data_IF_779653431075
#
_entry.id   IF_779653431075
#
_cell.length_a   1.000
_cell.length_b   1.000
_cell.length_c   1.000
_cell.angle_alpha   90.00
_cell.angle_beta   90.00
_cell.angle_gamma   90.00
#
_symmetry.space_group_name_H-M   'P 1'
#
loop_
_entity.id
_entity.type
_entity.pdbx_description
1 polymer ?
#
# COMPACT_ATOMS: atom_id res chain seq x y z
N UNK A 1 -13.98 25.75 3.54
CA UNK A 1 -14.60 24.66 4.01
C UNK A 1 -15.64 24.79 4.81
N UNK A 2 -15.31 25.80 5.79
CA UNK A 2 -16.07 26.25 6.71
C UNK A 2 -17.79 26.37 6.36
N UNK A 3 -17.34 26.79 5.25
CA UNK A 3 -18.96 26.96 4.58
C UNK A 3 -20.16 25.83 4.26
N UNK A 4 -19.10 25.07 4.35
CA UNK A 4 -19.77 23.47 3.64
C UNK A 4 -20.62 22.71 4.96
N UNK A 5 -19.40 23.15 6.25
CA UNK A 5 -19.71 22.92 7.60
C UNK A 5 -21.16 23.38 8.06
N UNK A 6 -21.11 24.28 7.74
CA UNK A 6 -22.18 25.64 8.18
C UNK A 6 -23.68 25.29 7.17
N UNK A 7 -23.62 24.64 6.26
CA UNK A 7 -24.74 24.16 5.11
C UNK A 7 -25.14 22.95 6.23
N UNK A 8 -23.86 21.93 6.66
CA UNK A 8 -24.39 20.62 6.93
C UNK A 8 -24.86 20.28 8.38
N UNK A 9 -24.57 21.73 9.31
CA UNK A 9 -25.45 21.65 10.69
C UNK A 9 -26.55 22.04 10.55
N UNK A 10 -27.14 22.52 9.22
CA UNK A 10 -29.00 23.42 9.11
C UNK A 10 -29.74 22.19 8.18
N UNK A 11 -29.34 20.98 8.23
CA UNK A 11 -29.79 19.44 7.05
C UNK A 11 -30.07 18.66 8.29
N UNK A 12 -31.26 18.08 7.83
CA UNK A 12 -31.89 16.81 8.57
C UNK A 12 -30.62 15.83 8.00
N UNK A 13 -31.06 14.75 8.88
CA UNK A 13 -29.88 13.85 9.12
C UNK A 13 -30.25 12.49 7.42
N UNK A 14 -31.44 12.74 7.33
CA UNK A 14 -31.80 12.37 6.10
C UNK A 14 -31.27 12.99 4.65
N UNK A 15 -31.22 13.99 4.49
CA UNK A 15 -30.86 15.23 3.70
C UNK A 15 -29.40 14.62 3.31
N UNK A 16 -28.70 15.06 4.24
CA UNK A 16 -27.13 14.13 5.00
C UNK A 16 -26.41 13.05 3.89
N UNK A 17 -27.64 12.26 4.43
CA UNK A 17 -27.17 10.86 3.64
C UNK A 17 -27.19 11.15 1.85
N UNK A 18 -27.89 11.78 1.28
CA UNK A 18 -28.36 12.01 0.29
C UNK A 18 -27.04 12.65 -0.40
N UNK A 19 -26.28 14.07 0.46
CA UNK A 19 -25.74 14.59 -0.33
C UNK A 19 -24.34 13.70 -0.08
N UNK A 20 -24.34 12.83 -0.03
CA UNK A 20 -22.91 11.98 -0.02
C UNK A 20 -22.68 11.35 -1.34
N UNK A 21 -24.05 11.43 -2.21
CA UNK A 21 -23.74 10.78 -3.81
C UNK A 21 -23.21 12.26 -4.74
N UNK A 22 -23.22 13.63 -4.29
CA UNK A 22 -23.43 14.57 -4.80
C UNK A 22 -22.11 14.90 -5.62
N UNK A 23 -21.38 15.08 -3.92
CA UNK A 23 -19.69 15.20 -4.72
C UNK A 23 -18.93 14.12 -3.65
N UNK A 24 -17.75 13.97 -4.36
CA UNK A 24 -16.88 13.36 -3.79
C UNK A 24 -16.12 14.00 -2.74
N UNK A 25 -15.67 15.29 -2.63
CA UNK A 25 -15.61 16.16 -1.50
C UNK A 25 -16.55 15.56 -0.13
N UNK A 26 -17.61 15.91 -0.25
CA UNK A 26 -18.82 15.85 0.59
C UNK A 26 -18.67 14.09 1.50
N UNK A 27 -18.74 13.06 0.27
CA UNK A 27 -18.35 11.33 0.46
C UNK A 27 -17.41 11.34 1.85
N UNK A 28 -16.54 12.36 1.21
CA UNK A 28 -14.89 12.03 2.43
C UNK A 28 -15.54 12.55 3.40
N UNK A 29 -16.30 13.03 4.28
CA UNK A 29 -16.49 13.76 5.49
C UNK A 29 -16.39 12.38 6.62
N UNK A 30 -17.28 11.67 6.08
CA UNK A 30 -17.09 10.03 6.91
C UNK A 30 -16.35 8.85 6.81
N UNK A 31 -14.82 9.61 7.11
CA UNK A 31 -13.90 8.49 6.45
C UNK A 31 -13.92 7.66 8.15
N UNK A 32 -14.22 6.29 7.66
CA UNK A 32 -13.61 5.66 8.78
C UNK A 32 -12.15 5.02 8.69
N UNK A 33 -11.52 5.29 9.91
CA UNK A 33 -10.18 4.80 9.98
C UNK A 33 -10.28 3.58 10.38
N UNK A 34 -9.47 2.52 9.38
CA UNK A 34 -9.50 1.13 10.27
C UNK A 34 -7.67 0.67 10.47
N UNK A 35 -8.05 0.06 11.32
CA UNK A 35 -6.87 0.20 12.72
C UNK A 35 -6.73 -1.56 12.95
N UNK A 36 -5.17 -2.21 12.71
CA UNK A 36 -4.58 -3.48 13.19
C UNK A 36 -4.22 -3.63 13.93
N UNK A 37 -4.28 -4.36 14.98
CA UNK A 37 -3.57 -4.57 16.30
C UNK A 37 -3.06 -5.71 16.31
N UNK A 38 -1.48 -5.97 16.03
CA UNK A 38 -1.12 -7.38 16.13
C UNK A 38 -0.79 -7.98 17.63
N UNK A 39 -1.15 -9.18 18.22
CA UNK A 39 -1.31 -9.51 19.20
C UNK A 39 0.49 -10.53 19.28
N UNK A 40 0.72 -10.52 20.55
CA UNK A 40 2.06 -11.83 20.50
C UNK A 40 1.66 -12.98 20.37
N UNK A 41 0.41 -13.33 20.70
CA UNK A 41 0.14 -14.79 20.00
C UNK A 41 0.08 -14.85 18.43
N UNK A 42 0.25 -13.71 17.62
CA UNK A 42 0.32 -13.28 16.16
C UNK A 42 -1.48 -13.28 15.87
N UNK A 43 -2.52 -12.94 16.73
CA UNK A 43 -3.39 -12.49 16.30
C UNK A 43 -3.94 -11.04 15.88
N UNK A 44 -3.89 -10.78 14.53
CA UNK A 44 -4.67 -9.23 14.09
C UNK A 44 -6.23 -9.24 14.42
N UNK A 45 -6.07 -7.96 15.80
CA UNK A 45 -7.74 -8.02 15.65
C UNK A 45 -7.90 -6.63 14.84
N UNK A 46 -8.61 -6.25 14.55
CA UNK A 46 -9.28 -5.41 13.10
C UNK A 46 -10.67 -4.04 13.81
N UNK A 47 -9.96 -3.04 13.65
CA UNK A 47 -10.93 -1.95 14.29
C UNK A 47 -11.34 -0.83 13.29
N UNK A 48 -12.47 -0.77 13.55
CA UNK A 48 -12.53 0.92 12.65
C UNK A 48 -13.15 2.24 13.67
N UNK A 49 -12.70 3.10 13.46
CA UNK A 49 -13.13 4.58 14.15
C UNK A 49 -13.87 5.20 13.36
N UNK A 50 -14.66 6.39 13.92
CA UNK A 50 -15.08 7.51 13.07
C UNK A 50 -14.14 8.46 13.17
N UNK A 51 -13.56 9.20 12.21
CA UNK A 51 -12.47 9.96 12.07
C UNK A 51 -13.38 11.37 12.43
N UNK A 52 -12.70 11.52 13.89
CA UNK A 52 -13.45 12.94 14.60
C UNK A 52 -13.65 14.08 13.28
N UNK A 53 -14.32 14.67 13.94
CA UNK A 53 -14.68 16.22 12.76
C UNK A 53 -13.03 17.33 13.52
N UNK A 54 -12.94 18.04 12.96
CA UNK A 54 -11.75 18.82 13.08
C UNK A 54 -11.50 19.51 14.62
N UNK A 55 -10.70 19.40 15.68
CA UNK A 55 -10.89 20.36 17.28
C UNK A 55 -10.84 21.95 17.25
N UNK A 56 -11.21 22.45 16.41
CA UNK A 56 -11.23 23.75 16.42
C UNK A 56 -12.33 24.24 17.17
N UNK A 57 -13.47 23.12 17.64
CA UNK A 57 -14.70 24.10 18.76
C UNK A 57 -14.13 23.89 20.01
N UNK A 58 -14.11 24.59 20.86
CA UNK A 58 -13.35 24.83 22.81
C UNK A 58 -14.70 24.11 23.22
N UNK A 59 -14.42 22.85 23.22
CA UNK A 59 -15.54 22.02 24.24
C UNK A 59 -14.32 20.53 24.66
N UNK A 60 -14.17 20.34 25.52
CA UNK A 60 -13.27 18.99 25.73
C UNK A 60 -13.61 17.91 26.19
N UNK A 61 -15.29 18.17 26.36
CA UNK A 61 -15.91 17.17 27.06
C UNK A 61 -16.16 15.94 25.52
N UNK A 62 -15.67 14.62 25.72
CA UNK A 62 -16.10 13.36 24.83
C UNK A 62 -15.03 13.70 23.37
N UNK A 63 -13.81 13.41 23.50
CA UNK A 63 -13.33 12.72 22.39
C UNK A 63 -12.68 11.26 22.14
N UNK A 64 -13.47 10.81 23.11
CA UNK A 64 -13.63 9.51 23.43
C UNK A 64 -14.45 8.92 21.76
N UNK A 65 -13.87 8.45 20.34
CA UNK A 65 -13.94 7.70 20.20
C UNK A 65 -14.35 6.33 20.23
N UNK A 66 -15.12 5.86 20.39
CA UNK A 66 -15.17 4.03 20.28
C UNK A 66 -15.04 3.40 19.09
N UNK A 67 -13.98 2.38 19.50
CA UNK A 67 -13.52 1.82 17.58
C UNK A 67 -14.12 0.83 17.95
N UNK A 68 -14.90 0.35 16.73
CA UNK A 68 -15.55 -0.95 16.68
C UNK A 68 -14.93 -2.17 16.37
N UNK A 69 -15.05 -3.04 16.97
CA UNK A 69 -14.68 -4.44 16.90
C UNK A 69 -14.82 -4.98 15.59
N UNK A 70 -14.59 -5.31 14.84
CA UNK A 70 -14.59 -6.12 13.22
C UNK A 70 -14.53 -7.55 13.85
N UNK A 71 -13.49 -8.11 13.99
CA UNK A 71 -12.84 -9.28 13.55
C UNK A 71 -11.66 -9.73 13.78
N UNK A 72 -11.36 -11.39 14.55
CA UNK A 72 -9.67 -11.89 14.54
C UNK A 72 -9.31 -12.44 13.49
N UNK A 73 -8.07 -12.60 13.30
CA UNK A 73 -7.31 -13.24 12.00
C UNK A 73 -6.53 -14.18 13.30
N UNK A 74 -6.46 -15.33 13.27
CA UNK A 74 -5.56 -16.14 14.27
C UNK A 74 -4.35 -16.45 12.95
N UNK A 75 -2.86 -16.55 13.00
CA UNK A 75 -1.98 -16.60 12.63
C UNK A 75 -1.48 -18.02 12.54
N UNK A 76 -1.94 -19.13 13.23
CA UNK A 76 -2.06 -20.49 13.25
C UNK A 76 -1.48 -21.17 11.90
N UNK A 77 -2.15 -20.88 11.02
CA UNK A 77 -2.02 -21.12 9.36
C UNK A 77 -1.84 -19.73 8.47
N UNK A 78 -1.55 -18.64 8.78
CA UNK A 78 -2.22 -17.12 8.11
C UNK A 78 -0.92 -17.23 6.63
N UNK A 79 -1.98 -16.88 5.38
CA UNK A 79 -0.84 -15.82 4.64
C UNK A 79 0.11 -14.89 4.95
N UNK A 80 0.84 -14.52 4.50
CA UNK A 80 1.37 -13.14 4.72
C UNK A 80 0.77 -11.53 4.22
N UNK A 81 0.44 -11.03 4.89
CA UNK A 81 -0.13 -9.58 5.32
C UNK A 81 0.75 -9.35 4.26
N UNK A 82 0.36 -8.57 3.03
CA UNK A 82 0.77 -7.51 2.15
C UNK A 82 0.84 -6.15 2.01
N UNK A 83 -0.72 -5.89 1.98
CA UNK A 83 -0.80 -4.69 2.25
C UNK A 83 -2.58 -4.31 2.23
N UNK A 84 -3.03 -3.18 2.86
CA UNK A 84 -4.32 -2.69 3.00
C UNK A 84 -4.71 -1.49 1.65
N UNK A 85 -5.55 -1.54 1.02
CA UNK A 85 -5.99 -0.58 0.07
C UNK A 85 -7.61 -0.42 0.02
N UNK A 86 -8.04 0.74 0.30
CA UNK A 86 -9.31 1.24 -0.02
C UNK A 86 -10.59 0.27 1.24
N UNK A 87 -10.15 -0.31 2.33
CA UNK A 87 -10.81 -0.90 3.26
C UNK A 87 -10.34 -2.81 2.72
N UNK A 88 -10.00 -3.35 1.71
CA UNK A 88 -9.39 -5.00 1.92
C UNK A 88 -8.10 -4.94 2.20
N UNK A 89 -7.71 -6.13 2.57
CA UNK A 89 -6.69 -6.60 2.80
C UNK A 89 -6.22 -7.58 1.80
N UNK A 90 -5.28 -7.89 1.15
CA UNK A 90 -4.71 -8.81 0.90
C UNK A 90 -3.45 -9.46 1.22
N UNK A 91 -3.78 -10.72 1.42
CA UNK A 91 -3.01 -11.79 1.95
C UNK A 91 -2.35 -12.79 0.94
N UNK A 92 -0.89 -13.01 1.03
CA UNK A 92 -0.29 -13.72 0.11
C UNK A 92 0.03 -15.02 0.41
N UNK A 93 0.01 -15.54 -0.50
CA UNK A 93 0.63 -17.64 0.17
C UNK A 93 2.17 -17.40 0.59
N UNK A 94 2.05 -18.21 1.84
CA UNK A 94 3.78 -18.40 2.23
C UNK A 94 4.24 -19.67 2.72
N UNK A 95 3.58 -20.69 1.93
CA UNK A 95 4.30 -22.02 2.65
C UNK A 95 4.28 -23.33 0.96
N UNK A 96 5.52 -23.02 1.09
CA UNK A 96 6.71 -23.83 0.05
C UNK A 96 6.65 -25.91 0.85
N UNK A 97 6.28 -26.04 1.71
CA UNK A 97 7.03 -27.37 2.34
C UNK A 97 6.08 -27.98 2.96
N UNK A 98 4.37 -28.55 2.92
CA UNK A 98 3.43 -28.98 2.57
C UNK A 98 2.86 -29.56 1.19
N UNK A 99 3.12 -28.88 0.17
CA UNK A 99 2.17 -29.21 -1.01
C UNK A 99 1.04 -28.39 -0.77
N UNK A 100 0.75 -27.89 -0.26
CA UNK A 100 -0.53 -27.08 0.31
C UNK A 100 -1.00 -25.99 -1.10
N UNK A 101 -2.23 -26.17 -1.67
CA UNK A 101 -2.79 -25.84 -2.76
C UNK A 101 -3.14 -24.88 -2.24
N UNK A 102 -2.52 -23.50 -1.45
CA UNK A 102 -2.76 -22.56 -0.83
C UNK A 102 -2.96 -21.27 -1.84
N UNK A 103 -4.14 -20.35 -2.13
CA UNK A 103 -4.72 -19.89 -2.65
C UNK A 103 -4.34 -17.87 -2.09
N UNK A 104 -3.99 -17.02 -2.84
CA UNK A 104 -3.87 -15.75 -2.53
C UNK A 104 -5.50 -15.43 -1.61
N UNK A 105 -5.40 -14.39 -0.83
CA UNK A 105 -6.66 -13.87 -0.38
C UNK A 105 -6.88 -12.87 0.13
N UNK A 106 -8.39 -12.31 -0.43
CA UNK A 106 -8.89 -11.00 -0.35
C UNK A 106 -9.71 -10.94 0.65
N UNK A 107 -9.54 -10.01 1.59
CA UNK A 107 -9.97 -9.76 3.01
C UNK A 107 -10.76 -8.75 3.28
N UNK A 108 -12.28 -8.65 3.45
CA UNK A 108 -12.79 -7.51 3.87
C UNK A 108 -12.83 -7.54 5.68
N UNK A 109 -12.15 -6.68 6.49
CA UNK A 109 -11.77 -6.71 7.42
C UNK A 109 -13.63 -5.94 8.37
N UNK A 110 -14.07 -5.39 7.33
CA UNK A 110 -15.56 -4.67 8.02
C UNK A 110 -16.77 -5.61 8.15
N UNK A 111 -16.43 -6.39 6.91
CA UNK A 111 -17.74 -7.95 6.84
C UNK A 111 -17.09 -8.83 7.14
N UNK A 112 -15.91 -9.36 7.40
CA UNK A 112 -15.42 -10.50 8.15
C UNK A 112 -15.33 -11.57 6.99
N UNK A 113 -15.60 -10.68 5.70
CA UNK A 113 -15.67 -12.12 4.27
C UNK A 113 -14.22 -12.08 3.83
N UNK A 114 -13.95 -13.02 3.49
CA UNK A 114 -12.79 -13.59 2.76
C UNK A 114 -12.67 -14.23 1.13
N UNK A 115 -11.86 -14.02 -0.05
CA UNK A 115 -12.37 -14.66 -0.81
C UNK A 115 -10.60 -15.08 -1.49
N UNK A 116 -10.74 -15.99 -1.65
CA UNK A 116 -9.88 -16.73 -2.64
C UNK A 116 -9.71 -16.35 -4.10
N UNK A 117 -8.38 -16.16 -4.77
CA UNK A 117 -8.27 -15.32 -5.79
C UNK A 117 -7.60 -17.20 -6.34
N UNK A 118 -7.58 -16.92 -8.03
CA UNK A 118 -7.31 -17.77 -9.10
C UNK A 118 -5.69 -18.25 -8.35
N UNK A 119 -5.39 -19.61 -8.15
CA UNK A 119 -3.72 -20.13 -7.83
C UNK A 119 -3.46 -19.12 -8.77
N UNK A 120 -1.79 -18.90 -8.45
CA UNK A 120 -0.66 -18.30 -9.20
C UNK A 120 0.94 -18.93 -8.50
N UNK A 121 1.30 -19.60 -9.44
CA UNK A 121 2.78 -20.08 -9.38
C UNK A 121 3.82 -19.05 -8.43
N UNK A 122 4.03 -18.66 -7.75
CA UNK A 122 5.20 -17.59 -7.38
C UNK A 122 6.62 -17.96 -6.76
N UNK A 123 7.38 -17.20 -6.69
CA UNK A 123 8.77 -17.38 -6.27
C UNK A 123 8.47 -16.56 -4.93
N UNK A 124 9.35 -17.45 -3.87
CA UNK A 124 9.39 -16.85 -2.47
C UNK A 124 9.32 -15.23 -2.17
N UNK A 125 10.45 -14.88 -3.30
CA UNK A 125 10.59 -13.50 -3.14
C UNK A 125 9.90 -12.50 -4.10
N UNK A 126 8.60 -13.06 -4.88
CA UNK A 126 7.89 -12.39 -5.49
C UNK A 126 7.12 -11.69 -4.97
N UNK A 127 6.42 -10.19 -5.46
CA UNK A 127 5.71 -9.42 -5.00
C UNK A 127 4.12 -9.32 -5.41
N UNK A 128 3.20 -8.88 -4.69
CA UNK A 128 1.71 -8.31 -4.78
C UNK A 128 1.38 -7.04 -4.46
N UNK A 129 0.30 -6.52 -4.97
CA UNK A 129 0.04 -5.27 -4.82
C UNK A 129 -1.02 -4.93 -5.08
N UNK A 130 -1.50 -4.90 -4.00
CA UNK A 130 -3.29 -4.40 -4.71
C UNK A 130 -3.13 -3.17 -4.62
N UNK A 131 -4.58 -2.70 -5.81
CA UNK A 131 -4.61 -1.68 -6.46
C UNK A 131 -6.07 -1.45 -6.38
N UNK A 132 -6.90 -0.16 -5.99
CA UNK A 132 -7.78 0.22 -5.81
C UNK A 132 -7.91 1.87 -7.48
N UNK A 133 -8.71 1.64 -8.29
CA UNK A 133 -9.05 2.71 -8.74
C UNK A 133 -10.56 3.18 -8.43
N UNK A 134 -10.68 4.35 -8.11
CA UNK A 134 -11.96 5.21 -7.42
C UNK A 134 -12.59 5.95 -8.46
N UNK A 135 -12.07 5.71 -9.47
CA UNK A 135 -13.12 6.60 -10.61
C UNK A 135 -13.66 5.05 -11.05
N UNK A 136 -12.96 3.71 -11.41
CA UNK A 136 -13.57 2.62 -12.11
C UNK A 136 -14.43 1.76 -11.33
N UNK A 137 -14.36 2.08 -9.71
CA UNK A 137 -14.39 1.22 -8.84
C UNK A 137 -14.20 -0.09 -8.67
N UNK A 138 -13.32 0.01 -9.02
CA UNK A 138 -12.27 -1.75 -9.08
C UNK A 138 -11.49 -1.94 -8.89
N UNK A 139 -11.13 -2.90 -8.35
CA UNK A 139 -9.86 -3.25 -7.70
C UNK A 139 -8.95 -4.41 -8.45
N UNK A 140 -7.72 -3.91 -8.52
CA UNK A 140 -6.29 -4.69 -9.42
C UNK A 140 -5.60 -5.20 -8.57
N UNK A 141 -5.17 -6.55 -8.16
CA UNK A 141 -3.71 -7.16 -7.87
C UNK A 141 -2.89 -7.37 -9.05
N UNK A 142 -1.40 -6.40 -8.76
CA UNK A 142 -0.57 -6.51 -9.61
C UNK A 142 0.72 -7.76 -9.16
N UNK A 143 1.19 -8.60 -9.33
CA UNK A 143 1.79 -9.51 -9.51
C UNK A 143 3.65 -9.08 -10.22
N UNK A 144 4.49 -9.15 -9.28
CA UNK A 144 5.78 -8.53 -9.90
C UNK A 144 6.75 -9.68 -9.53
N UNK A 145 6.76 -10.72 -10.76
CA UNK A 145 7.93 -11.80 -10.36
C UNK A 145 9.27 -11.04 -9.75
N UNK A 146 9.56 -12.13 -8.95
CA UNK A 146 11.33 -12.35 -8.89
C UNK A 146 12.11 -11.88 -10.02
N UNK A 147 13.01 -11.27 -10.20
CA UNK A 147 14.15 -11.41 -11.84
C UNK A 147 15.21 -12.07 -11.78
N UNK A 148 15.32 -12.86 -10.84
CA UNK A 148 16.14 -14.49 -10.47
C UNK A 148 15.71 -15.75 -10.66
N UNK A 149 14.27 -15.64 -11.32
CA UNK A 149 13.46 -17.04 -11.28
C UNK A 149 12.84 -17.67 -12.08
N UNK A 150 12.78 -19.53 -12.44
CA UNK A 150 12.20 -19.19 -13.89
C UNK A 150 11.04 -18.63 -14.71
N UNK A 151 10.23 -17.70 -13.70
CA UNK A 151 9.15 -16.67 -13.91
C UNK A 151 9.96 -15.22 -14.10
N UNK A 152 11.13 -14.84 -14.20
CA UNK A 152 11.69 -13.55 -14.39
C UNK A 152 10.78 -12.82 -15.60
N UNK A 153 10.61 -11.85 -15.36
CA UNK A 153 9.45 -10.92 -16.40
C UNK A 153 8.07 -11.23 -16.54
N UNK A 154 7.23 -12.00 -15.95
CA UNK A 154 6.32 -12.53 -15.83
C UNK A 154 5.51 -12.03 -14.83
N UNK A 155 5.44 -10.77 -15.12
CA UNK A 155 4.52 -10.23 -14.62
C UNK A 155 2.92 -10.11 -14.75
N UNK A 156 1.90 -10.28 -13.72
CA UNK A 156 0.84 -10.70 -13.82
C UNK A 156 0.12 -9.50 -13.17
N UNK A 157 -1.08 -9.33 -13.35
CA UNK A 157 -2.41 -8.48 -13.42
C UNK A 157 -3.80 -9.82 -12.91
N UNK A 158 -4.20 -9.11 -11.89
CA UNK A 158 -5.80 -9.75 -11.89
C UNK A 158 -6.79 -8.63 -11.33
N UNK A 159 -8.11 -8.61 -11.73
CA UNK A 159 -8.87 -7.62 -11.83
C UNK A 159 -9.57 -8.23 -10.89
N UNK A 160 -10.47 -7.74 -10.06
CA UNK A 160 -11.59 -8.38 -8.92
C UNK A 160 -12.97 -7.71 -9.73
N UNK A 161 -14.15 -8.24 -9.16
CA UNK A 161 -15.36 -8.15 -9.05
C UNK A 161 -15.93 -8.35 -10.44
N UNK A 162 -14.61 -8.31 -11.60
CA UNK A 162 -15.43 -8.67 -12.77
C UNK A 162 -15.54 -10.45 -12.85
N UNK A 163 -16.52 -10.52 -13.68
CA UNK A 163 -17.07 -12.26 -14.28
C UNK A 163 -15.64 -12.94 -14.30
N UNK A 164 -14.90 -12.62 -15.28
CA UNK A 164 -13.83 -12.85 -15.63
C UNK A 164 -12.88 -13.22 -14.50
N UNK A 165 -12.09 -13.83 -13.42
CA UNK A 165 -11.10 -14.27 -12.68
C UNK A 165 -9.89 -14.84 -13.08
N UNK A 166 -9.17 -14.11 -13.90
CA UNK A 166 -8.28 -14.83 -14.55
C UNK A 166 -6.94 -13.93 -14.80
N UNK A 167 -5.79 -14.40 -14.07
CA UNK A 167 -4.46 -13.70 -14.21
C UNK A 167 -4.10 -13.30 -15.64
N UNK A 168 -3.74 -12.36 -16.15
CA UNK A 168 -3.23 -11.73 -17.49
C UNK A 168 -1.72 -11.47 -17.16
N UNK A 169 -1.02 -11.80 -18.37
CA UNK A 169 0.25 -10.89 -18.61
C UNK A 169 0.20 -9.23 -18.29
N UNK A 170 1.23 -8.82 -17.71
CA UNK A 170 1.05 -7.33 -18.08
C UNK A 170 2.85 -7.19 -18.38
N UNK A 171 2.83 -6.42 -19.08
CA UNK A 171 4.34 -6.11 -20.14
C UNK A 171 4.82 -4.58 -18.87
N UNK A 172 6.02 -4.90 -18.34
CA UNK A 172 7.03 -3.70 -17.69
C UNK A 172 8.63 -4.22 -18.17
N UNK A 173 9.07 -3.10 -18.66
CA UNK A 173 10.59 -4.33 -19.21
C UNK A 173 11.57 -3.77 -17.40
N UNK A 174 11.09 -2.81 -17.03
CA UNK A 174 12.16 -2.71 -15.97
C UNK A 174 12.55 -3.72 -14.89
N UNK A 175 13.94 -4.18 -15.46
CA UNK A 175 14.24 -5.47 -14.42
C UNK A 175 14.81 -4.86 -13.15
N UNK A 176 13.59 -5.07 -11.54
CA UNK A 176 13.70 -5.09 -10.24
C UNK A 176 13.90 -5.69 -9.14
N UNK A 177 14.06 -5.79 -8.10
CA UNK A 177 13.57 -6.11 -7.10
C UNK A 177 12.49 -5.41 -6.05
N UNK A 178 11.51 -5.50 -5.73
CA UNK A 178 10.78 -4.47 -4.97
C UNK A 178 10.96 -4.63 -3.49
N UNK A 179 11.24 -3.51 -2.91
CA UNK A 179 12.21 -3.77 -1.51
C UNK A 179 11.07 -3.23 -0.45
N UNK A 180 9.71 -2.99 -0.72
CA UNK A 180 8.73 -2.66 0.32
C UNK A 180 7.46 -3.37 -0.28
N UNK A 181 6.16 -3.14 1.10
CA UNK A 181 5.01 -3.83 0.59
C UNK A 181 3.99 -2.71 -0.53
N UNK A 182 4.47 -1.78 -0.81
CA UNK A 182 3.91 -0.39 -1.67
C UNK A 182 2.67 -0.05 -0.82
N UNK A 183 2.16 0.94 -1.36
CA UNK A 183 1.10 2.22 -1.18
C UNK A 183 0.04 2.28 -2.22
N UNK A 184 -1.49 2.21 -1.88
CA UNK A 184 -2.10 2.91 -3.32
C UNK A 184 -2.76 3.95 -2.77
N UNK A 185 -2.50 5.25 -3.92
CA UNK A 185 -3.31 6.68 -3.84
C UNK A 185 -3.86 6.50 -4.64
N UNK A 186 -5.24 7.26 -4.34
CA UNK A 186 -5.97 7.47 -5.79
C UNK A 186 -6.05 6.94 -6.81
N UNK A 187 -5.98 5.61 -6.70
CA UNK A 187 -5.62 5.04 -8.46
C UNK A 187 -4.22 4.67 -8.64
N UNK A 188 -3.22 4.62 -7.62
CA UNK A 188 -1.64 4.45 -7.97
C UNK A 188 -1.19 3.98 -6.92
N UNK A 189 -0.58 2.88 -7.89
CA UNK A 189 0.23 2.03 -6.14
C UNK A 189 1.74 2.50 -6.49
N UNK A 190 1.98 2.58 -5.75
CA UNK A 190 3.52 3.60 -5.69
C UNK A 190 4.50 2.20 -4.71
N UNK A 191 5.75 1.96 -5.11
CA UNK A 191 6.44 1.04 -4.42
C UNK A 191 8.07 1.60 -4.86
N UNK A 192 8.68 0.77 -3.54
CA UNK A 192 9.86 0.92 -3.83
C UNK A 192 10.82 -0.23 -4.34
N UNK A 193 11.41 -0.12 -5.74
CA UNK A 193 11.83 -1.02 -6.38
C UNK A 193 13.69 -0.68 -5.92
N UNK A 194 14.44 -1.86 -5.91
CA UNK A 194 15.58 -1.69 -5.88
C UNK A 194 16.38 -2.53 -7.72
N UNK A 195 16.74 -1.25 -8.62
CA UNK A 195 17.25 -1.46 -9.78
C UNK A 195 18.06 -2.22 -10.24
N UNK A 196 18.24 -3.04 -11.03
CA UNK A 196 19.97 -3.81 -11.50
C UNK A 196 20.59 -3.09 -12.12
N UNK A 197 21.71 -3.14 -11.75
CA UNK A 197 22.65 -2.31 -12.69
C UNK A 197 23.61 -3.31 -13.70
N UNK A 198 23.10 -3.46 -14.77
CA UNK A 198 23.79 -4.52 -15.38
C UNK A 198 25.53 -3.88 -15.45
N UNK A 199 26.05 -4.39 -14.72
CA UNK A 199 27.54 -4.36 -14.80
C UNK A 199 27.64 -5.92 -15.81
N UNK A 200 28.17 -6.07 -16.76
CA UNK A 200 28.23 -7.18 -17.66
C UNK A 200 29.59 -8.49 -17.07
N UNK A 201 29.12 -8.72 -15.80
CA UNK A 201 29.58 -9.63 -14.95
C UNK A 201 28.64 -11.25 -13.62
N UNK A 202 28.78 -12.24 -14.71
CA UNK A 202 28.28 -12.85 -13.55
C UNK A 202 28.52 -12.67 -12.46
N UNK A 203 28.29 -12.25 -11.75
CA UNK A 203 28.64 -12.30 -9.95
C UNK A 203 27.61 -12.90 -9.51
N UNK A 204 28.37 -14.38 -8.98
CA UNK A 204 27.34 -15.13 -8.05
C UNK A 204 27.35 -14.37 -6.78
N UNK A 205 26.09 -14.54 -6.32
CA UNK A 205 25.64 -13.53 -4.83
C UNK A 205 26.30 -14.60 -3.48
N UNK A 206 27.63 -14.24 -4.10
CA UNK A 206 28.38 -14.84 -2.06
C UNK A 206 27.88 -13.64 -1.24
N UNK A 207 27.33 -14.18 -0.57
CA UNK A 207 27.01 -13.33 0.63
C UNK A 207 28.63 -12.86 0.81
N UNK A 208 28.91 -11.35 1.33
CA UNK A 208 30.11 -10.90 1.73
C UNK A 208 30.22 -9.48 2.18
N UNK A 209 29.84 -9.84 3.38
CA UNK A 209 30.27 -8.21 4.35
C UNK A 209 31.74 -7.99 3.58
N UNK A 210 31.68 -6.66 2.89
CA UNK A 210 32.73 -5.20 2.53
C UNK A 210 32.25 -4.22 1.88
N UNK A 211 32.19 -3.37 2.58
CA UNK A 211 32.28 -1.75 2.28
C UNK A 211 32.94 -1.82 0.91
N UNK A 212 32.47 -2.16 -0.83
CA UNK A 212 32.58 -1.72 -2.17
C UNK A 212 31.38 -0.59 -2.55
N UNK A 213 31.10 0.55 -2.93
CA UNK A 213 30.24 1.45 -3.45
C UNK A 213 29.66 0.68 -4.54
N UNK A 214 28.87 -0.20 -4.38
CA UNK A 214 27.84 -0.51 -5.64
C UNK A 214 27.17 0.48 -5.24
N UNK A 215 26.82 1.67 -6.10
CA UNK A 215 25.80 2.40 -6.14
C UNK A 215 24.15 1.85 -6.34
N UNK A 216 23.68 0.62 -5.70
CA UNK A 216 22.70 0.59 -5.74
C UNK A 216 21.41 1.49 -5.80
N UNK A 217 21.01 1.67 -7.37
CA UNK A 217 20.05 2.29 -7.57
C UNK A 217 18.76 2.17 -7.07
N UNK A 218 17.82 2.75 -6.37
CA UNK A 218 16.49 2.42 -5.76
C UNK A 218 15.70 3.91 -7.12
N UNK A 219 14.23 3.60 -7.01
CA UNK A 219 13.43 3.58 -7.74
C UNK A 219 12.05 3.33 -6.79
N UNK A 220 11.51 4.57 -7.56
CA UNK A 220 10.18 4.22 -6.49
C UNK A 220 8.94 4.11 -7.92
N UNK A 221 8.40 2.72 -8.12
CA UNK A 221 7.40 2.27 -9.57
C UNK A 221 6.22 2.79 -9.18
N UNK A 222 5.37 3.64 -10.06
CA UNK A 222 4.38 3.80 -10.20
C UNK A 222 3.18 3.17 -11.00
N UNK A 223 2.51 2.47 -10.71
CA UNK A 223 1.56 1.69 -11.11
C UNK A 223 -0.26 2.31 -11.51
N UNK A 224 -0.55 2.98 -12.18
CA UNK A 224 -1.88 3.12 -12.35
C UNK A 224 -2.79 2.20 -12.74
N UNK A 225 -3.30 2.17 -11.76
CA UNK A 225 -4.71 0.81 -11.57
C UNK A 225 -5.47 0.88 -12.68
N UNK A 226 -5.91 2.14 -13.36
CA UNK A 226 -6.64 2.39 -14.49
C UNK A 226 -6.13 1.57 -15.74
N UNK A 227 -5.03 2.70 -16.24
CA UNK A 227 -4.78 2.37 -17.84
C UNK A 227 -3.39 1.21 -17.21
N UNK A 228 -3.32 1.02 -16.05
CA UNK A 228 -2.63 -0.27 -16.28
C UNK A 228 -0.75 0.20 -16.85
N UNK A 229 -0.54 1.32 -16.85
CA UNK A 229 0.73 2.22 -17.22
C UNK A 229 1.50 2.24 -15.77
N UNK A 230 2.69 1.89 -16.14
CA UNK A 230 3.94 2.04 -15.13
C UNK A 230 4.98 3.59 -15.71
N UNK A 231 5.16 4.23 -14.35
CA UNK A 231 5.85 5.01 -14.40
C UNK A 231 7.00 5.16 -13.61
N UNK A 232 8.01 5.78 -13.57
CA UNK A 232 9.65 5.38 -12.56
C UNK A 232 9.54 6.82 -12.20
N UNK A 233 9.88 6.93 -10.72
CA UNK A 233 10.63 8.40 -10.09
C UNK A 233 11.84 7.64 -9.61
N UNK A 234 12.48 8.78 -9.30
CA UNK A 234 14.26 8.49 -8.69
C UNK A 234 13.54 8.47 -7.11
N UNK A 235 14.11 7.60 -6.42
CA UNK A 235 14.22 7.91 -5.06
C UNK A 235 14.87 8.07 -4.16
N UNK A 236 16.36 9.11 -4.78
CA UNK A 236 17.68 9.84 -4.59
C UNK A 236 17.40 10.34 -3.84
N UNK A 237 15.90 11.32 -2.93
CA UNK A 237 16.02 11.59 -1.78
C UNK A 237 15.72 10.85 -0.66
N UNK A 238 15.25 10.17 -0.40
CA UNK A 238 15.51 8.84 0.24
C UNK A 238 16.80 8.47 0.95
N UNK A 239 16.84 8.75 2.67
CA UNK A 239 18.48 8.73 2.69
C UNK A 239 18.83 7.60 2.76
N UNK A 240 17.64 6.47 3.03
CA UNK A 240 17.89 4.82 2.62
C UNK A 240 16.62 4.36 2.85
N UNK A 241 16.35 3.99 0.94
CA UNK A 241 15.42 3.82 0.67
C UNK A 241 14.59 2.36 0.94
N UNK A 242 15.43 1.26 1.42
CA UNK A 242 15.39 -0.13 1.88
C UNK A 242 14.37 0.14 3.43
N UNK A 243 14.50 1.51 4.16
CA UNK A 243 13.83 1.54 5.86
C UNK A 243 12.80 2.81 5.71
N UNK A 244 13.01 3.38 4.06
CA UNK A 244 11.82 4.01 3.69
C UNK A 244 10.73 3.80 4.05
N UNK A 245 9.55 4.26 4.89
CA UNK A 245 8.21 3.65 4.89
C UNK A 245 7.39 4.99 3.87
N UNK A 246 6.56 3.90 2.88
CA UNK A 246 5.72 4.84 2.05
C UNK A 246 4.29 5.34 2.23
N UNK A 247 4.00 7.04 2.85
CA UNK A 247 2.62 7.11 3.60
C UNK A 247 1.77 7.75 2.70
N UNK A 248 0.52 8.02 2.28
CA UNK A 248 -0.28 8.83 2.31
C UNK A 248 -0.18 10.39 2.96
N UNK A 249 0.62 11.51 1.89
CA UNK A 249 0.05 12.42 2.96
C UNK A 249 -0.81 13.66 2.08
N UNK A 250 -1.59 13.93 2.66
CA UNK A 250 -2.96 14.45 1.73
C UNK A 250 -3.18 14.27 0.84
N UNK A 251 -3.29 13.13 0.17
CA UNK A 251 -3.39 12.61 -1.14
C UNK A 251 -2.10 12.55 -2.36
N UNK A 252 -1.27 12.60 -1.88
CA UNK A 252 0.35 12.82 -2.62
C UNK A 252 1.18 11.87 -2.09
N UNK A 253 1.93 10.96 -2.59
CA UNK A 253 3.00 10.23 -2.22
C UNK A 253 4.10 10.84 -1.00
N UNK A 254 4.54 10.45 -0.05
CA UNK A 254 5.50 10.56 0.69
C UNK A 254 6.36 9.53 1.19
N UNK A 255 7.58 9.43 1.67
CA UNK A 255 8.29 8.61 2.12
C UNK A 255 9.39 9.32 3.39
N UNK A 256 8.85 8.49 4.70
CA UNK A 256 9.28 8.58 5.99
C UNK A 256 10.48 7.94 6.05
N UNK A 257 11.66 8.88 6.67
CA UNK A 257 13.50 8.34 6.95
C UNK A 257 13.49 8.68 8.65
N UNK A 258 13.55 8.12 9.17
CA UNK A 258 14.18 8.30 10.72
C UNK A 258 15.97 7.91 10.36
N UNK A 259 16.22 8.98 10.50
CA UNK A 259 18.04 9.41 10.72
C UNK A 259 18.17 9.93 12.66
N UNK A 260 19.33 9.69 12.66
CA UNK A 260 19.82 10.40 13.88
C UNK A 260 20.86 11.53 13.33
N UNK A 261 20.42 12.21 14.29
CA UNK A 261 21.51 13.71 14.10
C UNK A 261 22.70 13.49 14.64
N UNK A 262 23.49 13.73 13.61
CA UNK A 262 24.94 13.57 13.61
C UNK A 262 25.83 14.14 15.42
N UNK A 263 25.19 15.31 15.45
CA UNK A 263 25.56 16.20 16.79
C UNK A 263 25.17 15.96 17.79
N UNK A 264 24.02 15.43 17.89
CA UNK A 264 23.20 15.27 18.94
C UNK A 264 22.35 14.20 19.26
N UNK A 265 22.58 12.86 18.45
CA UNK A 265 22.24 11.52 18.36
C UNK A 265 20.76 11.59 18.78
N UNK A 266 20.05 12.77 18.19
CA UNK A 266 18.47 12.76 18.55
C UNK A 266 18.02 12.26 17.06
N UNK A 267 16.75 11.55 17.56
CA UNK A 267 16.01 11.31 16.18
C UNK A 267 15.23 11.93 15.42
N UNK A 268 15.38 12.15 14.31
CA UNK A 268 15.16 12.78 13.14
C UNK A 268 13.97 12.35 12.67
N UNK A 269 13.04 12.78 12.31
CA UNK A 269 12.26 12.42 11.28
C UNK A 269 11.90 13.14 10.07
N UNK A 270 12.33 12.85 9.09
CA UNK A 270 12.58 13.48 7.64
C UNK A 270 11.06 12.72 6.89
N UNK A 271 10.35 13.26 6.23
CA UNK A 271 9.31 13.01 5.20
C UNK A 271 9.24 14.05 3.99
N UNK A 272 9.87 13.47 2.93
CA UNK A 272 9.52 13.81 1.72
C UNK A 272 8.56 13.51 1.47
N UNK A 273 7.81 14.75 0.63
CA UNK A 273 6.81 14.44 -0.18
C UNK A 273 6.75 14.44 -1.80
N UNK A 274 6.61 14.19 -2.55
CA UNK A 274 6.21 14.14 -3.80
C UNK A 274 5.14 14.86 -4.48
N UNK A 275 5.66 16.06 -5.00
CA UNK A 275 4.45 17.14 -6.02
C UNK A 275 4.61 17.08 -7.03
N UNK A 276 5.15 16.77 -7.56
CA UNK A 276 5.12 16.59 -9.47
C UNK A 276 5.12 15.25 -9.84
N UNK A 277 4.75 14.32 -10.38
CA UNK A 277 5.54 12.98 -11.00
C UNK A 277 5.79 13.14 -12.34
N UNK A 278 5.79 14.00 -12.46
CA UNK A 278 5.97 14.02 -13.94
C UNK A 278 8.02 15.09 -13.82
N UNK A 279 7.60 16.31 -12.95
CA UNK A 279 8.79 16.79 -13.11
C UNK A 279 9.23 16.03 -11.88
N UNK A 280 9.11 15.10 -11.45
CA UNK A 280 10.12 14.79 -10.34
C UNK A 280 10.80 15.18 -8.96
N UNK A 281 9.71 16.44 -8.57
CA UNK A 281 9.91 17.58 -7.79
C UNK A 281 9.74 17.02 -6.16
N UNK A 282 10.19 17.09 -5.57
CA UNK A 282 10.41 16.98 -4.09
C UNK A 282 10.46 18.25 -3.28
N UNK A 283 9.65 17.77 -1.92
CA UNK A 283 9.87 18.62 -0.75
C UNK A 283 10.06 18.00 -0.02
N UNK A 284 10.47 18.75 1.10
CA UNK A 284 10.99 18.43 2.62
C UNK A 284 10.34 19.03 3.67
#
# INVERSE_FOLDING_TARGET
MELITEIFSRLPAKSMARFRCVSKLWGSIHRRLLFALERANHEFLFFSAHQPQQPYEKSPSSLVVAADFHTKISKDKSPEFRCLTSGLIYFSDTEIETGGDMKPVIYNPITGQYENLPKLSRYRKSYSFLGFDPVGNLYKVLFIAYPYCPDAGKHRILTLGTGKRRWRKIEFSLVHVPVCEGICINGVVYYIGQAEVKTSSKVHFKKRKTSSKFSEKYMIVCFDVRSEKFKVVDAECFCNPLKTTLINYKGKLAGTDLSYDDDTDAPKLCIWVLEDVERQEWSK
#
